data_IF_672415841408
#
_entry.id   IF_672415841408
#
_cell.length_a   1.000
_cell.length_b   1.000
_cell.length_c   1.000
_cell.angle_alpha   90.00
_cell.angle_beta   90.00
_cell.angle_gamma   90.00
#
_symmetry.space_group_name_H-M   'P 1'
#
loop_
_entity.id
_entity.type
_entity.pdbx_description
1 polymer ?
#
# COMPACT_ATOMS: atom_id res chain seq x y z
N UNK A 1 8.20 36.72 -1.04
CA UNK A 1 9.63 35.77 -0.01
C UNK A 1 10.72 35.88 -1.35
N UNK A 2 11.79 35.85 -0.20
CA UNK A 2 12.96 36.54 -1.50
C UNK A 2 13.58 34.80 -1.24
N UNK A 3 14.68 34.99 -3.09
CA UNK A 3 14.55 33.90 -3.59
C UNK A 3 16.69 33.61 -2.98
N UNK A 4 16.07 32.61 -2.33
CA UNK A 4 16.98 32.13 -1.67
C UNK A 4 18.55 31.78 -2.06
N UNK A 5 18.61 31.09 -4.22
CA UNK A 5 19.74 31.51 -4.89
C UNK A 5 20.14 32.71 -5.17
N UNK A 6 19.50 33.41 -5.41
CA UNK A 6 19.55 34.96 -5.31
C UNK A 6 20.56 35.43 -4.42
N UNK A 7 20.17 35.59 -3.31
CA UNK A 7 20.18 35.96 -2.12
C UNK A 7 21.67 35.31 -1.53
N UNK A 8 21.81 34.36 -1.82
CA UNK A 8 23.06 33.88 -0.96
C UNK A 8 24.15 33.75 -2.24
N UNK A 9 24.21 33.77 -3.52
CA UNK A 9 25.26 34.12 -4.77
C UNK A 9 25.40 34.59 -5.93
N UNK A 10 24.41 35.54 -5.43
CA UNK A 10 24.51 36.77 -6.35
C UNK A 10 23.56 36.82 -7.89
N UNK A 11 23.40 35.31 -7.81
CA UNK A 11 22.60 34.79 -9.64
C UNK A 11 21.65 33.48 -8.89
N UNK A 12 20.64 33.80 -10.03
CA UNK A 12 19.62 32.79 -9.79
C UNK A 12 19.16 32.38 -11.28
N UNK A 13 19.26 30.55 -11.38
CA UNK A 13 19.61 30.12 -12.49
C UNK A 13 17.97 30.03 -13.69
N UNK A 14 17.08 30.29 -12.41
CA UNK A 14 15.59 30.81 -13.57
C UNK A 14 15.89 32.31 -13.45
N UNK A 15 16.46 33.56 -13.31
CA UNK A 15 16.61 34.72 -14.20
C UNK A 15 15.81 35.70 -13.98
N UNK A 16 14.95 36.24 -14.78
CA UNK A 16 13.77 37.39 -14.68
C UNK A 16 12.37 36.58 -14.06
N UNK A 17 12.61 35.15 -14.42
CA UNK A 17 11.16 34.09 -14.50
C UNK A 17 11.29 33.79 -13.06
N UNK A 18 12.19 33.99 -12.30
CA UNK A 18 11.97 33.35 -10.65
C UNK A 18 10.60 34.00 -9.86
N UNK A 19 10.41 33.36 -9.58
CA UNK A 19 8.59 33.21 -8.14
C UNK A 19 9.06 34.12 -7.32
N UNK A 20 10.45 34.24 -7.00
CA UNK A 20 10.92 34.35 -5.63
C UNK A 20 11.73 35.81 -5.82
N UNK A 21 11.57 37.03 -4.86
CA UNK A 21 12.04 38.37 -5.32
C UNK A 21 13.77 38.52 -4.91
N UNK A 22 14.30 38.82 -6.43
CA UNK A 22 15.66 38.71 -6.03
C UNK A 22 16.24 40.17 -5.87
N UNK A 23 16.67 40.50 -4.16
CA UNK A 23 17.08 41.82 -3.22
C UNK A 23 18.21 41.37 -2.69
N UNK A 24 19.43 42.33 -3.32
CA UNK A 24 20.66 42.48 -3.27
C UNK A 24 21.19 43.25 -1.62
N UNK A 25 21.72 43.44 -0.70
CA UNK A 25 22.12 43.74 0.29
C UNK A 25 20.99 43.67 1.91
N UNK A 26 21.31 44.16 2.57
CA UNK A 26 21.34 44.27 4.20
C UNK A 26 20.04 43.44 4.61
N UNK A 27 19.28 43.25 3.87
CA UNK A 27 17.72 42.21 4.39
C UNK A 27 18.16 40.89 4.10
N UNK A 28 18.87 40.21 3.72
CA UNK A 28 19.00 39.24 3.36
C UNK A 28 18.60 38.00 4.66
N UNK A 29 17.71 36.88 4.80
CA UNK A 29 17.65 36.81 6.47
C UNK A 29 19.07 36.03 6.65
N UNK A 30 19.54 35.95 7.97
CA UNK A 30 20.73 35.31 7.87
C UNK A 30 20.29 33.63 8.04
N UNK A 31 21.51 33.03 7.60
CA UNK A 31 21.53 31.36 7.51
C UNK A 31 21.08 30.78 8.71
N UNK A 32 20.02 30.05 8.97
CA UNK A 32 19.38 29.21 10.31
C UNK A 32 20.72 28.53 10.70
N UNK A 33 21.41 27.95 12.24
CA UNK A 33 22.48 27.46 12.84
C UNK A 33 22.31 25.93 12.01
N UNK A 34 23.55 25.14 12.22
CA UNK A 34 23.23 24.02 11.51
C UNK A 34 23.19 22.89 12.80
N UNK A 35 22.01 22.22 13.16
CA UNK A 35 21.88 21.84 14.21
C UNK A 35 22.87 20.45 14.04
N UNK A 36 23.13 19.47 13.45
CA UNK A 36 24.34 18.26 13.49
C UNK A 36 25.56 19.14 13.97
N UNK A 37 25.96 20.43 13.72
CA UNK A 37 27.07 21.27 13.74
C UNK A 37 26.83 21.50 15.27
N UNK A 38 25.53 22.24 15.81
CA UNK A 38 25.82 22.71 17.47
C UNK A 38 25.60 21.77 18.02
N UNK A 39 25.17 20.10 17.58
CA UNK A 39 24.69 19.05 18.57
C UNK A 39 25.75 18.17 18.97
N UNK A 40 26.65 18.09 17.75
CA UNK A 40 27.90 17.13 17.37
C UNK A 40 29.39 17.50 17.66
N UNK A 41 29.50 19.12 17.17
CA UNK A 41 30.83 19.84 16.97
C UNK A 41 31.46 19.16 15.42
N UNK A 42 30.63 18.35 14.95
CA UNK A 42 31.14 18.25 13.32
C UNK A 42 30.36 17.87 11.92
N UNK A 43 30.53 18.45 11.36
CA UNK A 43 29.72 18.50 10.17
C UNK A 43 29.73 17.95 9.01
N UNK A 44 29.73 16.72 8.40
CA UNK A 44 30.08 16.23 7.47
C UNK A 44 30.51 17.15 5.84
N UNK A 45 29.91 18.39 6.23
CA UNK A 45 29.46 19.00 4.77
C UNK A 45 30.89 20.41 5.31
N UNK A 46 31.41 20.53 6.42
CA UNK A 46 32.35 21.11 7.11
C UNK A 46 32.40 22.91 6.19
N UNK A 47 33.01 23.40 5.93
CA UNK A 47 32.95 25.00 5.24
C UNK A 47 32.23 24.97 3.91
N UNK A 48 31.22 24.00 3.15
CA UNK A 48 30.46 23.58 1.96
C UNK A 48 29.04 23.59 2.94
N UNK A 49 28.74 23.63 3.90
CA UNK A 49 27.61 23.95 4.99
C UNK A 49 27.13 24.69 4.64
N UNK A 50 25.64 24.49 3.92
CA UNK A 50 24.97 26.34 3.92
C UNK A 50 23.93 26.68 5.36
N UNK A 51 24.50 25.83 6.25
CA UNK A 51 23.77 26.48 7.68
C UNK A 51 25.09 27.05 8.42
N UNK A 52 24.91 28.06 9.54
CA UNK A 52 25.76 28.43 10.47
C UNK A 52 26.40 27.28 11.07
N UNK A 53 28.30 27.37 11.36
CA UNK A 53 28.42 26.31 12.24
C UNK A 53 29.29 27.23 13.54
N UNK A 54 28.34 27.73 14.58
CA UNK A 54 28.62 28.24 16.09
C UNK A 54 28.68 27.46 16.93
N UNK A 55 29.43 27.72 17.33
CA UNK A 55 30.01 27.09 19.00
C UNK A 55 28.67 27.60 19.86
N UNK A 56 27.86 26.53 20.68
CA UNK A 56 26.69 26.88 21.26
C UNK A 56 27.86 27.74 22.73
N UNK A 57 26.76 28.57 23.20
CA UNK A 57 27.83 29.30 24.16
C UNK A 57 27.28 28.55 25.38
N UNK A 58 27.64 28.67 26.80
CA UNK A 58 27.23 27.63 27.89
C UNK A 58 26.06 28.44 28.42
N UNK A 59 25.05 27.63 28.88
CA UNK A 59 24.16 27.82 29.73
C UNK A 59 24.20 28.74 30.79
N UNK A 60 24.14 29.91 31.05
CA UNK A 60 23.40 30.38 32.75
C UNK A 60 22.37 29.53 33.00
N UNK A 61 22.26 29.17 34.15
CA UNK A 61 21.33 28.66 34.85
C UNK A 61 19.92 29.33 35.33
N UNK A 62 18.56 29.09 35.08
CA UNK A 62 17.98 29.07 35.41
C UNK A 62 16.80 29.17 34.78
N UNK A 63 15.58 28.03 35.48
CA UNK A 63 13.70 27.65 35.08
C UNK A 63 13.80 26.58 34.66
N UNK A 64 12.97 26.17 35.31
CA UNK A 64 12.58 24.73 34.56
C UNK A 64 11.53 24.62 33.73
N UNK A 65 11.67 23.15 32.92
CA UNK A 65 10.77 22.80 31.97
C UNK A 65 11.08 21.27 31.23
N UNK A 66 9.77 20.91 31.59
CA UNK A 66 9.45 19.01 32.01
C UNK A 66 10.76 18.32 31.20
N UNK A 67 11.12 17.37 31.49
CA UNK A 67 12.23 16.44 30.87
C UNK A 67 11.31 16.07 29.60
N UNK A 68 11.46 16.27 28.23
CA UNK A 68 11.31 15.59 26.87
C UNK A 68 12.31 14.59 26.93
N UNK A 69 12.06 13.10 26.91
CA UNK A 69 12.55 12.13 27.00
C UNK A 69 13.81 12.00 25.57
N UNK A 70 14.51 11.46 25.85
CA UNK A 70 15.14 11.31 24.50
C UNK A 70 14.56 11.25 22.97
N UNK A 71 15.15 12.07 21.66
CA UNK A 71 14.28 11.52 20.79
C UNK A 71 14.98 10.29 20.36
N UNK A 72 14.65 8.95 20.30
CA UNK A 72 15.46 7.95 19.81
C UNK A 72 15.59 8.38 18.27
N UNK A 73 16.49 8.32 17.64
CA UNK A 73 16.90 8.39 16.06
C UNK A 73 15.98 7.53 15.47
N UNK A 74 14.93 7.97 14.96
CA UNK A 74 14.28 7.66 13.82
C UNK A 74 14.84 6.74 12.24
N UNK A 75 15.77 6.02 12.52
CA UNK A 75 15.96 5.41 11.53
C UNK A 75 15.17 5.21 10.65
N UNK A 76 15.04 5.62 9.25
CA UNK A 76 14.28 6.18 8.16
C UNK A 76 14.63 4.78 7.08
N UNK A 77 14.21 3.78 8.34
CA UNK A 77 14.90 2.22 8.03
C UNK A 77 14.40 0.97 8.00
N UNK A 78 13.28 1.37 7.10
CA UNK A 78 11.74 0.23 6.80
C UNK A 78 10.75 0.91 6.67
N UNK A 79 9.57 0.32 6.52
CA UNK A 79 8.57 1.10 5.90
C UNK A 79 8.14 1.88 7.36
N UNK A 80 8.04 3.01 7.67
CA UNK A 80 8.38 3.88 8.81
C UNK A 80 6.88 3.86 10.02
N UNK A 81 5.58 2.65 9.08
CA UNK A 81 4.55 2.40 9.83
C UNK A 81 4.48 1.15 10.47
N UNK A 82 5.52 0.14 10.07
CA UNK A 82 5.34 -1.05 10.73
C UNK A 82 6.01 -0.82 12.39
N UNK A 83 5.24 -1.73 13.14
CA UNK A 83 6.20 -2.11 14.41
C UNK A 83 7.31 -2.66 14.41
N UNK A 84 8.14 -1.95 15.28
CA UNK A 84 8.98 -3.18 15.86
C UNK A 84 8.95 -4.28 16.21
N UNK A 85 9.67 -5.02 15.64
CA UNK A 85 9.61 -6.32 15.88
C UNK A 85 8.86 -7.24 14.91
N UNK A 86 7.38 -6.73 13.72
CA UNK A 86 6.61 -6.74 12.71
C UNK A 86 7.37 -7.68 11.81
N UNK A 87 6.96 -8.73 11.17
CA UNK A 87 7.75 -9.02 10.14
C UNK A 87 7.85 -8.34 9.23
N UNK A 88 9.52 -8.44 8.47
CA UNK A 88 9.83 -7.54 7.41
C UNK A 88 9.68 -7.88 6.14
N UNK A 89 8.27 -7.39 5.65
CA UNK A 89 7.94 -7.93 3.91
C UNK A 89 9.11 -7.89 2.87
N UNK A 90 9.57 -6.96 2.97
CA UNK A 90 11.37 -7.08 2.02
C UNK A 90 12.18 -8.62 2.42
N UNK A 91 12.37 -8.90 3.52
CA UNK A 91 13.22 -9.73 3.68
C UNK A 91 12.26 -11.06 3.42
N UNK A 92 11.45 -11.37 3.97
CA UNK A 92 10.10 -11.94 3.36
C UNK A 92 10.50 -12.15 2.07
N UNK A 93 10.48 -11.00 0.68
CA UNK A 93 10.25 -11.57 -0.55
C UNK A 93 11.80 -11.88 -1.48
N UNK A 94 13.01 -11.55 0.22
CA UNK A 94 14.49 -12.36 -0.40
C UNK A 94 15.31 -11.19 0.02
N UNK A 95 15.22 -10.08 -0.03
CA UNK A 95 16.03 -9.10 0.37
C UNK A 95 15.59 -7.50 1.24
N UNK A 96 16.62 -7.40 2.21
CA UNK A 96 16.23 -6.38 2.37
C UNK A 96 17.34 -4.88 2.97
N UNK A 97 17.07 -3.77 2.47
CA UNK A 97 18.46 -2.92 2.35
C UNK A 97 18.82 -2.39 3.80
N UNK A 98 18.12 -2.64 4.85
CA UNK A 98 18.42 -2.33 5.94
C UNK A 98 19.31 -2.82 6.55
N UNK A 99 18.88 -4.80 6.29
CA UNK A 99 19.92 -5.94 7.05
C UNK A 99 19.77 -5.63 8.38
N UNK A 100 20.75 -5.54 9.23
CA UNK A 100 20.86 -5.71 11.13
C UNK A 100 20.42 -4.25 11.42
N UNK A 101 19.96 -3.11 10.87
CA UNK A 101 19.43 -2.06 10.71
C UNK A 101 18.07 -1.89 10.59
N UNK A 102 17.50 -3.25 10.40
CA UNK A 102 15.57 -3.30 10.39
C UNK A 102 15.17 -3.51 11.35
N UNK A 103 14.63 -2.23 11.95
CA UNK A 103 13.22 -2.40 13.04
C UNK A 103 12.51 -3.87 13.06
N UNK A 104 12.33 -4.36 12.05
CA UNK A 104 11.51 -5.80 11.24
C UNK A 104 12.12 -6.85 11.58
N UNK A 105 11.38 -8.23 12.17
CA UNK A 105 11.85 -9.10 12.45
C UNK A 105 12.65 -9.82 11.00
N UNK A 106 13.82 -10.52 10.72
CA UNK A 106 14.45 -11.07 9.82
C UNK A 106 14.66 -12.74 10.23
N UNK A 107 13.82 -13.07 11.29
CA UNK A 107 13.75 -14.53 11.34
C UNK A 107 13.20 -15.16 10.19
N UNK A 108 13.34 -15.79 9.49
CA UNK A 108 13.14 -16.43 7.93
C UNK A 108 12.28 -18.06 8.69
N UNK A 109 12.29 -18.18 9.76
CA UNK A 109 11.51 -19.47 10.32
C UNK A 109 9.83 -18.92 10.61
N UNK A 110 10.23 -17.33 11.52
CA UNK A 110 9.05 -16.87 11.93
C UNK A 110 8.36 -16.29 11.03
N UNK A 111 8.66 -16.08 9.32
CA UNK A 111 7.91 -15.32 8.11
C UNK A 111 7.21 -16.85 7.96
N UNK A 112 7.79 -18.12 7.55
CA UNK A 112 7.72 -19.11 6.96
C UNK A 112 6.45 -19.32 8.09
N UNK A 113 6.50 -19.63 9.12
CA UNK A 113 5.56 -19.74 10.25
C UNK A 113 3.70 -19.08 10.09
N UNK A 114 4.29 -18.22 10.01
CA UNK A 114 3.88 -16.47 10.02
C UNK A 114 2.56 -16.78 8.63
N UNK A 115 3.25 -17.13 7.41
CA UNK A 115 2.63 -17.22 5.88
C UNK A 115 1.51 -18.54 6.29
N UNK A 116 2.24 -19.92 6.75
CA UNK A 116 1.65 -20.98 6.61
C UNK A 116 0.50 -20.99 7.81
N UNK A 117 0.86 -20.14 8.63
CA UNK A 117 -0.34 -20.32 9.55
C UNK A 117 -1.40 -19.70 8.99
N UNK A 118 -1.16 -17.99 8.43
CA UNK A 118 -1.91 -17.44 7.31
C UNK A 118 -3.37 -18.36 6.55
N UNK A 119 -2.29 -18.69 5.85
CA UNK A 119 -2.75 -19.83 4.66
C UNK A 119 -3.25 -20.82 5.20
N UNK A 120 -3.25 -21.64 6.47
CA UNK A 120 -4.12 -22.78 6.84
C UNK A 120 -5.08 -22.55 8.06
N UNK A 121 -4.95 -21.98 9.18
CA UNK A 121 -5.59 -21.14 10.23
C UNK A 121 -6.38 -20.13 9.50
N UNK A 122 -7.76 -20.94 9.17
CA UNK A 122 -9.38 -19.52 8.93
C UNK A 122 -9.46 -19.04 10.15
N UNK A 123 -9.11 -17.91 9.95
CA UNK A 123 -9.67 -16.72 10.78
C UNK A 123 -11.21 -17.27 10.54
N UNK A 124 -11.53 -17.79 11.70
CA UNK A 124 -13.29 -17.30 12.31
C UNK A 124 -12.91 -16.63 13.35
N UNK A 125 -13.48 -15.55 13.37
CA UNK A 125 -13.04 -14.14 14.04
C UNK A 125 -13.61 -15.03 15.75
N UNK A 126 -13.47 -15.06 16.39
CA UNK A 126 -13.38 -15.20 17.66
C UNK A 126 -14.06 -14.85 18.80
N UNK A 127 -15.04 -13.29 18.08
CA UNK A 127 -16.17 -13.24 18.29
C UNK A 127 -16.67 -12.72 17.57
N UNK A 128 -18.13 -13.65 17.12
CA UNK A 128 -18.94 -12.56 15.62
C UNK A 128 -19.16 -11.59 15.69
N UNK A 129 -18.88 -10.53 15.27
CA UNK A 129 -19.33 -9.37 15.16
C UNK A 129 -20.88 -9.36 15.58
N UNK A 130 -21.23 -8.30 16.71
CA UNK A 130 -22.81 -8.17 17.02
C UNK A 130 -23.48 -8.28 15.81
N UNK A 131 -24.15 -9.19 14.90
CA UNK A 131 -25.00 -9.28 14.08
C UNK A 131 -26.03 -9.62 14.04
N UNK A 132 -26.69 -9.09 13.46
CA UNK A 132 -28.24 -9.75 14.35
C UNK A 132 -28.29 -10.55 13.53
N UNK A 133 -28.95 -12.04 13.60
CA UNK A 133 -28.95 -13.38 12.43
C UNK A 133 -30.22 -13.29 11.91
N UNK A 134 -30.95 -12.44 12.22
CA UNK A 134 -32.58 -12.11 11.46
C UNK A 134 -32.84 -11.67 10.43
N UNK A 135 -31.40 -11.18 9.43
CA UNK A 135 -31.46 -10.43 8.02
C UNK A 135 -30.59 -11.51 7.24
N UNK A 136 -31.86 -11.90 6.11
CA UNK A 136 -31.12 -12.67 5.08
C UNK A 136 -30.29 -11.88 4.26
N UNK A 137 -29.30 -12.55 3.94
CA UNK A 137 -28.51 -11.98 2.98
C UNK A 137 -28.94 -11.27 2.19
N UNK A 138 -28.90 -10.07 1.75
CA UNK A 138 -29.02 -9.02 0.11
C UNK A 138 -28.49 -10.01 -1.01
N UNK A 139 -29.12 -10.32 -2.16
CA UNK A 139 -28.94 -10.77 -3.01
C UNK A 139 -27.56 -10.37 -3.40
N UNK A 140 -26.74 -10.79 -4.36
CA UNK A 140 -25.68 -10.64 -4.77
C UNK A 140 -25.56 -11.17 -6.45
N UNK A 141 -24.52 -9.92 -7.05
CA UNK A 141 -25.17 -10.39 -8.52
C UNK A 141 -23.60 -11.39 -8.60
N UNK A 142 -22.57 -11.49 -8.44
CA UNK A 142 -21.54 -12.61 -8.12
C UNK A 142 -21.61 -13.14 -6.63
N UNK A 143 -21.10 -14.45 -7.02
CA UNK A 143 -20.97 -15.96 -6.47
C UNK A 143 -19.85 -15.58 -5.32
N UNK A 144 -18.76 -14.89 -5.55
CA UNK A 144 -17.69 -14.68 -4.80
C UNK A 144 -17.51 -13.39 -4.99
N UNK A 145 -16.66 -12.99 -3.65
CA UNK A 145 -15.64 -11.34 -3.69
C UNK A 145 -13.93 -11.98 -3.43
N UNK A 146 -13.52 -11.47 -4.56
CA UNK A 146 -11.80 -12.04 -4.03
C UNK A 146 -11.67 -10.72 -3.56
N UNK A 147 -11.06 -10.56 -2.20
CA UNK A 147 -10.19 -9.13 -1.64
C UNK A 147 -8.50 -9.52 -1.80
N UNK A 148 -8.18 -8.57 -2.17
CA UNK A 148 -6.90 -8.13 -2.56
C UNK A 148 -5.80 -7.17 -2.31
N UNK A 149 -4.47 -6.93 -1.75
CA UNK A 149 -3.89 -6.34 -1.30
C UNK A 149 -2.54 -6.17 -1.64
N UNK A 150 -1.93 -5.49 -3.04
CA UNK A 150 -0.46 -5.69 -3.40
C UNK A 150 0.42 -4.78 -2.33
N UNK A 151 1.59 -5.55 -1.62
CA UNK A 151 2.34 -4.73 -0.99
C UNK A 151 3.63 -4.68 -1.79
N UNK A 152 3.81 -3.26 -1.95
CA UNK A 152 5.39 -3.17 -2.48
C UNK A 152 5.50 -1.73 -3.11
N UNK A 153 6.84 -1.16 -3.63
CA UNK A 153 6.79 0.39 -3.82
C UNK A 153 7.20 0.43 -5.61
N UNK A 154 8.20 -0.05 -6.04
CA UNK A 154 8.46 -0.17 -7.83
C UNK A 154 7.99 -1.59 -8.10
N UNK A 155 7.98 -2.54 -7.70
CA UNK A 155 7.43 -3.66 -7.49
C UNK A 155 6.66 -4.64 -6.94
N UNK A 156 5.96 -5.45 -7.32
CA UNK A 156 4.74 -6.07 -6.20
C UNK A 156 5.55 -7.13 -5.49
N UNK A 157 5.74 -7.17 -4.11
CA UNK A 157 6.67 -8.02 -3.12
C UNK A 157 5.58 -8.79 -2.04
N UNK A 158 4.55 -8.77 -2.20
CA UNK A 158 3.36 -9.48 -1.91
C UNK A 158 2.05 -9.59 -2.66
N UNK A 159 1.64 -10.59 -2.29
CA UNK A 159 0.53 -11.23 -3.51
C UNK A 159 -0.61 -11.51 -2.45
N UNK A 160 -1.10 -11.32 -1.27
CA UNK A 160 -2.51 -12.01 -0.53
C UNK A 160 -3.22 -11.66 -1.49
N UNK A 161 -4.88 -12.75 -1.19
CA UNK A 161 -5.98 -12.92 -1.55
C UNK A 161 -6.73 -13.96 -0.99
N UNK A 162 -7.68 -13.44 -0.92
CA UNK A 162 -8.63 -14.00 -0.04
C UNK A 162 -10.36 -14.05 -0.41
N UNK A 163 -10.96 -15.52 -0.75
CA UNK A 163 -11.96 -15.62 -1.27
C UNK A 163 -13.36 -15.59 -0.36
N UNK A 164 -14.38 -14.68 -0.02
CA UNK A 164 -15.39 -14.95 0.27
C UNK A 164 -16.96 -15.23 -0.46
N UNK A 165 -16.95 -16.26 -0.14
CA UNK A 165 -18.74 -16.97 -0.53
C UNK A 165 -20.01 -15.57 -0.22
N UNK A 166 -20.72 -15.08 -1.48
CA UNK A 166 -21.10 -13.80 -0.93
C UNK A 166 -22.90 -14.28 -0.40
N UNK A 167 -23.24 -15.86 -0.87
CA UNK A 167 -24.22 -16.23 -0.18
C UNK A 167 -24.00 -16.12 1.47
N UNK A 168 -23.19 -16.42 2.42
CA UNK A 168 -23.14 -16.57 3.89
C UNK A 168 -22.29 -16.19 4.20
N UNK A 169 -21.14 -15.01 3.26
CA UNK A 169 -20.07 -14.53 4.13
C UNK A 169 -18.61 -15.33 4.09
N UNK A 170 -18.73 -16.76 4.20
CA UNK A 170 -17.86 -17.85 4.38
C UNK A 170 -16.40 -17.97 3.35
N UNK A 171 -15.34 -17.86 4.04
CA UNK A 171 -14.14 -18.35 3.07
C UNK A 171 -14.29 -19.61 2.72
N UNK A 172 -13.82 -18.87 1.37
CA UNK A 172 -14.03 -20.14 -0.16
C UNK A 172 -12.42 -20.38 -0.13
N UNK A 173 -11.70 -19.60 0.21
CA UNK A 173 -9.96 -19.98 0.09
C UNK A 173 -9.04 -18.81 0.22
N UNK A 174 -7.97 -19.01 0.50
CA UNK A 174 -6.88 -17.48 0.52
C UNK A 174 -5.78 -18.43 -0.44
N UNK A 175 -5.12 -17.30 -1.17
CA UNK A 175 -3.91 -17.53 -2.01
C UNK A 175 -2.93 -16.04 -1.32
N UNK A 176 -2.08 -16.74 -1.31
CA UNK A 176 -0.84 -15.84 -0.98
C UNK A 176 0.77 -16.31 -1.23
N UNK A 177 1.51 -15.29 -2.00
CA UNK A 177 3.13 -15.56 -2.67
C UNK A 177 3.81 -14.24 -2.25
N UNK A 178 4.83 -14.46 -1.95
CA UNK A 178 5.68 -13.28 -1.65
C UNK A 178 6.15 -13.35 -2.71
N UNK A 179 6.44 -11.99 -3.69
CA UNK A 179 7.11 -11.30 -4.82
C UNK A 179 8.48 -10.97 -4.95
N UNK A 180 9.49 -11.82 -5.79
CA UNK A 180 10.99 -11.55 -5.52
C UNK A 180 11.10 -10.13 -6.75
N UNK A 181 10.97 -8.72 -6.69
CA UNK A 181 11.27 -8.09 -7.27
C UNK A 181 12.95 -8.39 -8.48
N UNK A 182 12.10 -7.70 -9.81
CA UNK A 182 13.43 -8.19 -10.93
C UNK A 182 14.14 -7.53 -10.76
N UNK A 183 14.46 -6.41 -9.87
CA UNK A 183 15.53 -5.72 -10.25
C UNK A 183 16.84 -6.24 -8.99
N UNK A 184 16.34 -6.96 -8.11
CA UNK A 184 16.88 -7.83 -7.12
C UNK A 184 17.95 -9.14 -7.26
N UNK A 185 17.89 -9.32 -8.65
CA UNK A 185 18.88 -10.46 -9.74
C UNK A 185 19.87 -9.56 -10.61
N UNK A 186 19.74 -8.68 -11.36
CA UNK A 186 20.64 -8.04 -11.86
C UNK A 186 22.17 -8.02 -11.37
N UNK A 187 23.19 -8.09 -12.22
CA UNK A 187 24.56 -7.86 -11.77
C UNK A 187 24.54 -5.90 -11.45
N UNK A 188 24.91 -5.64 -10.04
CA UNK A 188 24.98 -4.37 -9.94
C UNK A 188 24.03 -3.70 -8.76
N UNK A 189 22.98 -4.67 -8.66
CA UNK A 189 22.42 -4.61 -7.79
C UNK A 189 22.52 -4.64 -5.84
N UNK A 190 22.19 -4.04 -5.09
CA UNK A 190 22.84 -4.23 -3.50
C UNK A 190 22.37 -4.91 -2.47
N UNK A 191 22.02 -6.61 -3.98
CA UNK A 191 21.54 -7.46 -3.24
C UNK A 191 23.04 -8.37 -3.42
N UNK A 192 24.13 -7.95 -3.27
CA UNK A 192 25.24 -8.38 -3.15
C UNK A 192 25.61 -7.64 -1.64
N UNK A 193 25.08 -7.28 -1.08
CA UNK A 193 25.43 -7.09 0.71
C UNK A 193 25.43 -8.32 1.21
N UNK A 194 25.62 -8.35 2.49
CA UNK A 194 26.15 -9.47 3.98
C UNK A 194 25.49 -10.10 3.75
N UNK A 195 25.37 -11.74 4.60
CA UNK A 195 24.17 -12.51 4.45
C UNK A 195 23.27 -11.94 5.38
N UNK A 196 23.17 -11.21 6.60
CA UNK A 196 21.84 -10.61 6.71
C UNK A 196 21.06 -9.43 6.46
N UNK A 197 21.08 -9.21 5.19
CA UNK A 197 20.14 -8.55 3.94
C UNK A 197 19.92 -9.16 3.44
N UNK A 198 20.09 -10.67 2.81
CA UNK A 198 19.59 -11.57 2.23
C UNK A 198 18.71 -13.04 3.06
N UNK A 199 17.61 -12.97 3.02
CA UNK A 199 16.80 -14.08 2.96
C UNK A 199 17.11 -15.52 1.89
N UNK A 200 18.00 -15.92 2.36
CA UNK A 200 18.69 -17.46 1.67
C UNK A 200 17.25 -18.72 1.44
N UNK A 201 16.74 -18.23 2.63
CA UNK A 201 15.40 -19.35 2.70
C UNK A 201 13.77 -18.72 1.99
N UNK A 202 14.04 -17.70 1.36
CA UNK A 202 12.58 -17.08 0.71
C UNK A 202 12.16 -17.64 0.11
N UNK A 203 11.13 -17.72 0.13
CA UNK A 203 10.05 -18.60 -0.81
C UNK A 203 9.47 -17.58 -1.84
N UNK A 204 9.72 -16.68 -2.24
CA UNK A 204 9.65 -15.71 -2.83
C UNK A 204 9.68 -16.08 -3.93
N UNK A 205 8.61 -15.73 -4.93
CA UNK A 205 8.65 -15.94 -6.77
C UNK A 205 8.77 -15.24 -7.49
N UNK A 206 9.10 -15.03 -9.01
CA UNK A 206 8.79 -13.66 -9.69
C UNK A 206 7.16 -13.66 -10.04
N UNK A 207 7.19 -12.26 -9.96
CA UNK A 207 5.69 -12.10 -10.46
C UNK A 207 5.21 -13.09 -11.14
N UNK A 208 5.26 -12.92 -12.48
CA UNK A 208 4.77 -13.99 -13.39
C UNK A 208 4.52 -15.23 -13.23
N UNK A 209 5.34 -15.60 -12.07
CA UNK A 209 5.24 -17.03 -11.59
C UNK A 209 3.91 -17.01 -10.35
N UNK A 210 3.51 -15.95 -10.15
CA UNK A 210 2.74 -15.92 -8.81
C UNK A 210 1.28 -15.47 -9.56
N UNK A 211 1.47 -14.50 -10.51
CA UNK A 211 0.28 -14.45 -11.07
C UNK A 211 -0.38 -15.51 -11.76
N UNK A 212 0.32 -16.57 -12.47
CA UNK A 212 -0.04 -17.43 -12.92
C UNK A 212 -0.26 -18.67 -11.94
N UNK A 213 0.16 -18.49 -10.68
CA UNK A 213 -0.23 -19.11 -9.57
C UNK A 213 -2.06 -18.82 -9.34
N UNK A 214 -2.03 -17.74 -8.90
CA UNK A 214 -3.35 -16.82 -8.43
C UNK A 214 -4.67 -17.77 -9.65
N UNK A 215 -4.07 -17.03 -10.85
CA UNK A 215 -4.84 -17.64 -12.10
C UNK A 215 -5.46 -19.41 -11.59
N UNK A 216 -4.27 -19.96 -11.78
CA UNK A 216 -4.52 -21.36 -11.43
C UNK A 216 -5.58 -21.69 -10.01
N UNK A 217 -5.37 -20.81 -9.09
CA UNK A 217 -5.88 -21.41 -7.58
C UNK A 217 -7.76 -20.49 -7.89
N UNK A 218 -7.51 -19.60 -8.54
CA UNK A 218 -9.10 -19.02 -8.78
C UNK A 218 -9.92 -20.23 -9.71
N UNK A 219 -9.32 -20.88 -10.96
CA UNK A 219 -9.85 -21.94 -11.90
C UNK A 219 -10.12 -23.65 -10.74
N UNK A 220 -9.18 -23.42 -10.23
CA UNK A 220 -9.54 -24.52 -9.16
C UNK A 220 -10.55 -24.48 -8.13
N UNK A 221 -10.69 -23.09 -7.78
CA UNK A 221 -12.24 -22.46 -7.50
C UNK A 221 -13.28 -22.72 -7.84
N UNK A 222 -13.48 -23.06 -9.14
CA UNK A 222 -14.37 -23.31 -10.32
C UNK A 222 -14.63 -21.57 -10.82
N UNK A 223 -13.68 -20.77 -10.30
CA UNK A 223 -14.11 -19.19 -11.35
C UNK A 223 -14.02 -19.25 -12.72
N UNK A 224 -14.62 -18.43 -12.82
CA UNK A 224 -14.73 -18.08 -14.86
C UNK A 224 -14.13 -17.19 -14.86
N UNK A 225 -13.06 -16.94 -15.34
CA UNK A 225 -12.21 -15.77 -15.54
C UNK A 225 -12.02 -14.95 -16.51
N UNK A 226 -13.22 -15.31 -17.39
CA UNK A 226 -13.40 -14.08 -18.87
C UNK A 226 -14.81 -13.79 -18.23
N UNK A 227 -15.21 -14.06 -17.07
CA UNK A 227 -16.93 -13.13 -16.98
C UNK A 227 -16.65 -12.06 -15.96
N UNK A 228 -17.06 -11.24 -16.60
CA UNK A 228 -16.68 -9.80 -15.64
C UNK A 228 -18.38 -9.24 -15.98
N UNK A 229 -19.67 -9.71 -15.43
CA UNK A 229 -20.94 -9.38 -15.48
C UNK A 229 -21.79 -8.82 -16.33
N UNK A 230 -21.08 -8.32 -17.57
CA UNK A 230 -21.45 -7.71 -18.40
C UNK A 230 -22.59 -8.15 -18.88
N UNK A 231 -23.57 -7.88 -19.81
CA UNK A 231 -25.12 -7.64 -20.01
C UNK A 231 -24.42 -8.43 -21.57
N UNK A 232 -25.48 -10.03 -21.81
CA UNK A 232 -25.15 -10.75 -22.54
C UNK A 232 -23.77 -11.68 -22.57
N UNK A 233 -22.60 -11.42 -21.45
CA UNK A 233 -21.95 -12.93 -20.69
C UNK A 233 -22.56 -13.50 -20.07
N UNK A 234 -22.32 -15.12 -20.95
CA UNK A 234 -22.72 -16.45 -19.96
C UNK A 234 -21.76 -16.92 -19.60
N UNK A 235 -22.05 -17.18 -18.04
CA UNK A 235 -21.08 -17.42 -16.91
C UNK A 235 -20.88 -18.96 -17.16
N UNK A 236 -19.57 -19.24 -17.34
CA UNK A 236 -19.23 -20.62 -17.58
C UNK A 236 -18.73 -21.32 -15.73
N UNK A 237 -18.54 -20.73 -15.07
CA UNK A 237 -18.39 -21.21 -13.66
C UNK A 237 -18.74 -20.21 -12.29
N UNK A 238 -18.09 -20.05 -11.53
CA UNK A 238 -18.23 -19.31 -10.53
C UNK A 238 -18.29 -17.80 -10.77
N UNK A 239 -19.02 -16.80 -10.63
CA UNK A 239 -18.81 -15.35 -10.87
C UNK A 239 -18.05 -14.81 -9.94
N UNK A 240 -16.66 -13.74 -10.02
CA UNK A 240 -16.04 -13.33 -8.97
C UNK A 240 -16.04 -11.79 -9.21
N UNK A 241 -16.12 -10.99 -8.10
CA UNK A 241 -15.67 -9.73 -7.86
C UNK A 241 -14.59 -9.34 -7.51
N UNK A 242 -13.80 -8.73 -7.93
CA UNK A 242 -12.43 -8.53 -6.98
C UNK A 242 -12.71 -7.10 -6.07
N UNK A 243 -12.56 -7.06 -5.09
CA UNK A 243 -12.43 -6.07 -3.87
C UNK A 243 -10.74 -5.73 -3.73
N UNK A 244 -10.32 -4.41 -3.97
CA UNK A 244 -9.20 -3.47 -3.09
C UNK A 244 -9.40 -2.08 -2.48
N UNK A 245 -8.53 -1.85 -1.77
CA UNK A 245 -8.67 -0.83 -1.13
C UNK A 245 -7.89 0.73 -1.34
N UNK A 246 -8.54 0.92 -2.16
CA UNK A 246 -7.99 1.62 -3.43
C UNK A 246 -7.76 1.72 -5.07
N UNK A 247 -7.29 2.33 -5.56
CA UNK A 247 -7.56 2.04 -6.82
C UNK A 247 -5.69 1.73 -7.74
N UNK A 248 -4.96 1.80 -6.60
CA UNK A 248 -3.70 1.63 -6.91
C UNK A 248 -3.08 0.04 -7.27
N UNK A 249 -3.96 -0.89 -6.70
CA UNK A 249 -3.75 -2.02 -7.28
C UNK A 249 -3.43 -2.90 -8.47
N UNK A 250 -5.12 -2.41 -8.99
CA UNK A 250 -5.64 -2.61 -10.34
C UNK A 250 -4.93 -1.80 -11.44
N UNK A 251 -5.31 -0.63 -11.07
CA UNK A 251 -5.84 0.50 -12.25
C UNK A 251 -3.53 0.47 -12.58
N UNK A 252 -3.20 1.11 -11.44
CA UNK A 252 -1.71 1.44 -11.79
C UNK A 252 -0.81 0.62 -11.40
N UNK A 253 -0.59 -0.45 -10.25
CA UNK A 253 0.24 -1.28 -10.13
C UNK A 253 0.71 -2.79 -10.86
N UNK A 254 -0.90 -3.02 -10.99
CA UNK A 254 -1.08 -4.79 -12.25
C UNK A 254 -0.33 -4.15 -13.55
N UNK A 255 -1.14 -3.58 -13.94
CA UNK A 255 -0.82 -3.28 -15.39
C UNK A 255 0.99 -3.21 -15.71
N UNK A 256 1.58 -2.08 -15.06
CA UNK A 256 2.87 -1.69 -14.61
C UNK A 256 3.86 -3.14 -14.10
N UNK A 257 3.39 -3.79 -13.40
CA UNK A 257 3.98 -5.17 -13.07
C UNK A 257 4.18 -6.36 -14.11
N UNK A 258 2.77 -6.49 -14.75
CA UNK A 258 2.43 -7.55 -15.85
C UNK A 258 3.53 -7.31 -17.32
N UNK A 259 3.55 -5.87 -17.70
CA UNK A 259 4.56 -5.66 -18.42
C UNK A 259 6.07 -5.66 -17.99
N UNK A 260 6.32 -5.32 -17.10
CA UNK A 260 7.88 -5.46 -16.46
C UNK A 260 8.31 -6.69 -16.49
N UNK A 261 7.48 -8.00 -15.97
CA UNK A 261 7.37 -9.12 -15.56
C UNK A 261 7.33 -10.18 -17.58
N UNK A 262 7.19 -9.27 -18.09
CA UNK A 262 6.88 -9.80 -19.30
C UNK A 262 5.20 -10.76 -19.90
N UNK A 263 4.09 -10.47 -18.84
CA UNK A 263 3.29 -11.15 -18.54
C UNK A 263 2.01 -10.74 -19.85
N UNK A 264 2.27 -11.31 -21.22
CA UNK A 264 1.31 -10.89 -22.26
C UNK A 264 -0.61 -10.77 -22.43
N UNK A 265 -0.84 -11.59 -21.43
CA UNK A 265 -2.08 -11.75 -21.58
C UNK A 265 -3.12 -11.02 -19.81
N UNK A 266 -3.83 -10.64 -19.65
CA UNK A 266 -4.17 -10.72 -18.51
C UNK A 266 -5.94 -11.10 -18.46
N UNK A 267 -6.15 -11.64 -17.60
CA UNK A 267 -7.58 -12.52 -17.63
C UNK A 267 -8.81 -11.32 -17.29
N UNK A 268 -10.08 -10.71 -17.93
CA UNK A 268 -10.53 -10.02 -17.92
C UNK A 268 -11.49 -10.04 -16.47
N UNK A 269 -11.30 -10.81 -15.83
CA UNK A 269 -11.96 -10.92 -14.62
C UNK A 269 -10.72 -9.41 -13.59
N UNK A 270 -9.73 -9.30 -13.98
CA UNK A 270 -8.62 -8.36 -13.17
C UNK A 270 -8.75 -7.03 -13.55
N UNK A 271 -9.45 -7.48 -14.51
CA UNK A 271 -9.77 -5.59 -15.37
C UNK A 271 -10.63 -4.73 -14.82
N UNK A 272 -11.77 -5.25 -13.97
CA UNK A 272 -13.17 -4.62 -13.31
C UNK A 272 -12.84 -5.05 -11.35
N UNK A 273 -12.95 -3.95 -10.96
CA UNK A 273 -12.95 -4.16 -9.45
C UNK A 273 -13.45 -3.37 -8.56
N UNK A 274 -14.24 -3.46 -7.23
CA UNK A 274 -14.62 -2.82 -6.77
C UNK A 274 -12.89 -2.20 -5.46
N UNK A 275 -13.39 -0.94 -5.56
CA UNK A 275 -12.31 0.30 -4.72
C UNK A 275 -13.77 0.29 -3.69
N UNK A 276 -13.07 -0.26 -2.31
CA UNK A 276 -14.01 -0.40 -1.33
C UNK A 276 -14.47 0.27 -0.48
N UNK A 277 -13.40 1.97 -0.92
CA UNK A 277 -13.55 3.21 -0.39
C UNK A 277 -14.88 3.21 -0.61
N UNK A 278 -14.68 3.76 -2.26
CA UNK A 278 -15.72 4.15 -3.26
C UNK A 278 -17.34 3.58 -3.02
N UNK A 279 -17.12 2.45 -2.84
CA UNK A 279 -18.41 1.92 -2.18
C UNK A 279 -18.91 2.11 -0.86
N UNK A 280 -17.83 1.94 0.30
CA UNK A 280 -18.19 2.68 1.44
C UNK A 280 -18.52 3.89 1.44
N UNK A 281 -18.16 5.05 0.67
CA UNK A 281 -18.49 6.20 0.96
C UNK A 281 -19.66 6.48 -0.24
N UNK A 282 -20.44 6.10 -0.60
CA UNK A 282 -21.94 5.63 -1.50
C UNK A 282 -22.76 4.84 -0.76
N UNK A 283 -22.18 3.84 0.01
CA UNK A 283 -22.93 2.65 0.76
C UNK A 283 -23.39 3.40 2.01
N UNK A 284 -22.57 3.96 2.76
CA UNK A 284 -23.19 4.73 4.16
C UNK A 284 -23.49 6.01 4.08
N UNK A 285 -24.67 6.52 4.00
CA UNK A 285 -25.53 7.81 4.51
C UNK A 285 -24.41 8.97 5.28
N UNK A 286 -23.86 8.48 6.72
CA UNK A 286 -22.93 8.84 7.68
C UNK A 286 -21.26 8.61 6.94
N UNK A 287 -21.00 8.37 5.93
CA UNK A 287 -19.26 7.76 5.70
C UNK A 287 -19.30 9.35 4.89
N UNK A 288 -17.79 10.00 4.96
CA UNK A 288 -17.11 10.62 4.41
C UNK A 288 -15.92 10.35 3.66
N UNK A 289 -15.07 10.93 3.13
CA UNK A 289 -13.95 10.61 2.43
C UNK A 289 -12.81 10.63 3.30
N UNK A 290 -12.89 11.18 4.45
CA UNK A 290 -12.10 11.29 5.88
C UNK A 290 -11.91 9.75 6.44
N UNK A 291 -13.44 9.55 6.93
CA UNK A 291 -14.00 8.13 7.55
C UNK A 291 -13.25 7.13 6.66
N UNK A 292 -13.61 7.19 4.94
CA UNK A 292 -13.39 5.92 4.22
C UNK A 292 -11.98 5.99 3.28
N UNK A 293 -11.27 6.95 4.13
CA UNK A 293 -9.96 7.04 3.41
C UNK A 293 -8.82 5.63 2.97
N UNK A 294 -9.26 4.87 3.47
CA UNK A 294 -8.00 3.53 3.72
C UNK A 294 -8.84 2.89 4.88
N UNK A 295 -8.11 1.41 4.95
CA UNK A 295 -8.33 0.25 5.87
C UNK A 295 -8.52 0.90 7.10
N UNK A 296 -7.81 1.66 7.67
CA UNK A 296 -7.60 1.55 9.12
C UNK A 296 -8.74 2.83 9.65
N UNK A 297 -8.84 3.95 8.76
CA UNK A 297 -10.49 4.88 8.98
C UNK A 297 -11.78 3.80 8.89
N UNK A 298 -11.70 3.23 8.13
CA UNK A 298 -12.83 1.98 7.93
C UNK A 298 -13.61 1.37 8.84
N UNK A 299 -12.55 0.72 9.34
CA UNK A 299 -12.50 0.17 10.63
C UNK A 299 -13.09 0.62 12.06
N UNK A 300 -12.08 1.77 12.01
CA UNK A 300 -12.41 2.95 12.85
C UNK A 300 -13.96 3.22 12.43
N UNK A 301 -14.60 3.77 11.46
CA UNK A 301 -15.67 4.07 11.30
C UNK A 301 -17.02 2.97 11.46
N UNK A 302 -16.62 1.80 11.29
CA UNK A 302 -17.33 0.85 11.43
C UNK A 302 -17.62 0.17 12.83
N UNK A 303 -16.95 0.42 13.55
CA UNK A 303 -16.25 -0.10 15.17
C UNK A 303 -15.60 -1.48 15.21
N UNK A 304 -14.62 -1.19 14.22
CA UNK A 304 -14.11 -2.93 13.97
C UNK A 304 -12.91 -2.64 14.80
N UNK A 305 -12.21 -3.30 15.18
CA UNK A 305 -10.70 -3.04 15.89
C UNK A 305 -9.56 -3.95 14.81
N UNK A 306 -8.98 -3.41 14.59
CA UNK A 306 -7.41 -3.71 13.72
C UNK A 306 -7.12 -4.85 14.52
N UNK A 307 -6.31 -5.82 13.33
CA UNK A 307 -6.31 -7.19 13.98
C UNK A 307 -4.94 -7.53 13.28
N UNK A 308 -3.34 -8.09 13.45
CA UNK A 308 -2.55 -8.02 12.63
C UNK A 308 -1.64 -6.97 12.58
N UNK A 309 -0.71 -6.54 11.77
CA UNK A 309 0.01 -5.28 11.24
C UNK A 309 -0.25 -4.54 9.84
N UNK A 310 -0.42 -2.95 9.81
CA UNK A 310 -1.27 -2.90 8.80
C UNK A 310 0.30 -2.58 7.86
N UNK A 311 0.13 -2.41 6.67
CA UNK A 311 1.29 -2.65 5.46
C UNK A 311 1.91 -4.41 5.17
N UNK A 312 1.44 -4.93 5.96
CA UNK A 312 1.62 -6.58 5.40
C UNK A 312 0.87 -7.03 4.76
N UNK A 313 0.30 -7.48 3.41
CA UNK A 313 -1.07 -7.61 3.18
C UNK A 313 -1.89 -8.65 3.17
N UNK A 314 -1.29 -10.03 3.72
CA UNK A 314 -2.11 -10.72 4.25
C UNK A 314 -2.68 -10.33 5.65
N UNK A 315 -2.57 -9.42 6.69
CA UNK A 315 -3.14 -8.77 7.64
C UNK A 315 -4.19 -7.65 7.23
N UNK A 316 -3.72 -7.21 6.21
CA UNK A 316 -4.66 -5.96 5.40
C UNK A 316 -5.79 -6.42 4.70
N UNK A 317 -5.43 -7.53 3.84
CA UNK A 317 -6.76 -8.39 3.26
C UNK A 317 -7.42 -8.81 4.76
N UNK A 318 -7.21 -9.26 5.46
CA UNK A 318 -8.04 -10.13 6.25
C UNK A 318 -8.83 -9.13 7.31
N UNK A 319 -8.26 -7.85 7.48
CA UNK A 319 -9.31 -6.97 8.17
C UNK A 319 -9.99 -6.20 6.92
N UNK A 320 -9.76 -6.48 5.58
CA UNK A 320 -10.70 -5.81 4.08
C UNK A 320 -11.90 -6.57 4.01
N UNK A 321 -11.80 -8.50 4.47
CA UNK A 321 -12.89 -9.22 4.63
C UNK A 321 -13.95 -9.17 5.46
N UNK A 322 -12.89 -8.42 7.18
CA UNK A 322 -14.07 -7.94 7.96
C UNK A 322 -14.85 -6.90 7.58
N UNK A 323 -14.40 -5.87 6.80
CA UNK A 323 -15.11 -4.66 6.44
C UNK A 323 -15.98 -4.97 5.37
N UNK A 324 -15.52 -5.64 4.59
CA UNK A 324 -16.48 -6.07 3.57
C UNK A 324 -17.85 -7.17 4.04
N UNK A 325 -17.04 -8.06 5.16
CA UNK A 325 -18.11 -8.87 5.56
C UNK A 325 -19.55 -8.19 6.69
N UNK A 326 -18.52 -7.02 7.32
CA UNK A 326 -19.91 -6.31 7.80
C UNK A 326 -20.83 -4.76 6.86
N UNK A 327 -20.17 -4.73 6.10
CA UNK A 327 -20.99 -4.38 4.83
C UNK A 327 -22.10 -4.77 4.57
N UNK A 328 -22.03 -6.67 3.91
CA UNK A 328 -23.04 -7.50 3.44
C UNK A 328 -23.76 -7.88 4.42
N UNK A 329 -23.76 -7.93 6.10
CA UNK A 329 -24.77 -7.89 6.78
C UNK A 329 -25.75 -7.03 7.08
N UNK A 330 -24.77 -5.23 6.85
CA UNK A 330 -25.60 -4.08 6.52
C UNK A 330 -26.50 -3.92 5.37
N UNK A 331 -26.23 -5.04 4.61
CA UNK A 331 -27.70 -4.98 3.47
C UNK A 331 -26.69 -4.84 1.86
N UNK A 332 -25.38 -4.64 1.82
CA UNK A 332 -24.65 -3.98 1.18
C UNK A 332 -25.32 -5.13 0.01
N UNK A 333 -25.45 -4.53 -1.50
CA UNK A 333 -25.30 -5.32 -2.73
C UNK A 333 -23.77 -4.80 -3.81
N UNK A 334 -22.94 -5.68 -3.31
CA UNK A 334 -21.52 -5.10 -4.20
C UNK A 334 -21.95 -5.22 -5.58
N UNK A 335 -21.19 -4.33 -6.05
CA UNK A 335 -21.09 -3.81 -7.67
C UNK A 335 -19.73 -3.16 -8.21
N UNK A 336 -19.39 -3.40 -9.18
CA UNK A 336 -18.03 -3.07 -9.79
C UNK A 336 -18.21 -1.37 -9.38
N UNK A 337 -16.64 -0.67 -9.11
CA UNK A 337 -16.84 0.57 -9.21
C UNK A 337 -15.83 1.30 -10.21
N UNK A 338 -14.88 0.79 -10.91
CA UNK A 338 -14.39 0.68 -11.91
C UNK A 338 -13.62 -0.38 -12.58
N UNK A 339 -13.35 -0.10 -13.79
CA UNK A 339 -12.78 -1.28 -15.03
C UNK A 339 -12.35 -0.20 -16.07
N UNK A 340 -11.25 -0.94 -16.84
CA UNK A 340 -10.15 -0.78 -17.70
C UNK A 340 -11.46 -0.64 -19.32
N UNK A 341 -11.61 0.21 -19.40
CA UNK A 341 -12.36 0.68 -21.28
C UNK A 341 -11.18 0.54 -22.16
N UNK A 342 -11.76 0.37 -23.59
CA UNK A 342 -10.97 -0.12 -24.96
C UNK A 342 -9.92 -0.57 -24.88
N UNK A 343 -10.11 -2.00 -23.91
CA UNK A 343 -8.60 -2.66 -24.62
C UNK A 343 -8.61 -3.40 -25.76
N UNK A 344 -7.04 -3.40 -25.88
CA UNK A 344 -7.70 -4.06 -27.36
C UNK A 344 -7.41 -5.31 -26.85
N UNK A 345 -8.50 -6.18 -27.35
CA UNK A 345 -8.00 -7.99 -26.80
C UNK A 345 -7.31 -8.73 -27.12
N UNK A 346 -6.55 -8.06 -28.57
CA UNK A 346 -5.43 -8.84 -29.26
C UNK A 346 -4.32 -8.26 -28.89
N UNK A 347 -3.94 -7.56 -28.18
CA UNK A 347 -2.61 -6.87 -28.15
C UNK A 347 -2.75 -6.40 -26.43
N UNK A 348 -2.76 -7.53 -25.26
CA UNK A 348 -2.62 -7.78 -23.53
C UNK A 348 -1.53 -6.24 -23.20
N UNK A 349 -2.31 -5.47 -22.55
CA UNK A 349 -1.78 -3.59 -21.67
C UNK A 349 -0.29 -3.60 -22.78
N UNK A 350 -0.74 -3.23 -24.30
CA UNK A 350 0.61 -3.23 -24.93
C UNK A 350 0.51 -1.26 -24.91
N UNK A 351 -0.04 -0.47 -24.02
CA UNK A 351 0.22 0.84 -24.02
C UNK A 351 -0.65 0.91 -22.44
N UNK A 352 0.98 1.57 -21.61
CA UNK A 352 0.13 2.25 -20.34
C UNK A 352 -0.91 3.50 -20.47
N UNK A 353 -1.81 3.22 -20.62
CA UNK A 353 -2.83 3.84 -21.30
C UNK A 353 -4.83 3.19 -21.18
N UNK A 354 -4.98 2.17 -20.87
CA UNK A 354 -6.76 1.67 -20.81
C UNK A 354 -6.88 2.73 -20.33
N UNK A 355 -7.94 3.45 -20.81
CA UNK A 355 -8.99 4.53 -20.32
C UNK A 355 -9.65 3.61 -18.71
N UNK A 356 -9.65 4.42 -17.85
CA UNK A 356 -10.71 3.60 -16.47
C UNK A 356 -11.92 4.49 -16.53
N UNK A 357 -12.96 3.53 -16.89
CA UNK A 357 -14.41 4.37 -16.35
C UNK A 357 -14.24 3.88 -14.49
N UNK A 358 -14.83 5.08 -14.08
CA UNK A 358 -15.60 4.79 -12.41
C UNK A 358 -16.72 4.86 -12.73
N UNK A 359 -17.23 4.13 -11.87
CA UNK A 359 -19.11 3.79 -12.23
C UNK A 359 -20.00 4.40 -11.04
N UNK A 360 -19.39 5.12 -10.15
CA UNK A 360 -19.73 5.77 -9.05
C UNK A 360 -19.52 7.44 -9.23
N UNK A 361 -20.91 7.59 -8.51
CA UNK A 361 -20.84 9.59 -9.23
C UNK A 361 -19.74 9.99 -7.39
N UNK A 362 -19.76 9.62 -6.68
CA UNK A 362 -18.98 9.80 -5.72
C UNK A 362 -17.59 9.22 -5.19
N UNK A 363 -16.54 9.48 -5.39
CA UNK A 363 -15.29 9.24 -5.10
C UNK A 363 -14.48 9.64 -3.73
N UNK A 364 -13.84 8.53 -3.31
CA UNK A 364 -12.13 9.18 -2.95
C UNK A 364 -11.58 9.48 -3.67
N UNK A 365 -11.07 10.59 -3.53
CA UNK A 365 -10.40 10.87 -4.33
C UNK A 365 -8.85 11.62 -4.09
N UNK A 366 -7.73 11.35 -4.08
CA UNK A 366 -6.49 11.02 -3.94
C UNK A 366 -6.40 12.64 -3.60
N UNK A 367 -6.54 13.31 -2.70
CA UNK A 367 -5.68 15.19 -2.35
C UNK A 367 -6.90 16.28 -2.83
N UNK A 368 -8.12 15.92 -2.63
CA UNK A 368 -8.79 17.35 -2.67
C UNK A 368 -9.08 17.69 -1.18
N UNK A 369 -7.97 18.47 -0.60
CA UNK A 369 -8.01 19.58 0.60
C UNK A 369 -9.37 20.83 -0.30
N UNK A 370 -10.14 20.40 0.47
CA UNK A 370 -11.17 21.70 0.43
C UNK A 370 -10.51 22.15 0.28
N UNK A 371 -11.04 23.57 -0.39
CA UNK A 371 -10.83 24.86 0.30
C UNK A 371 -11.62 25.22 1.59
N UNK A 372 -10.89 25.78 2.49
CA UNK A 372 -11.06 26.38 3.88
C UNK A 372 -11.79 27.44 3.64
#
# INVERSE_FOLDING_TARGET
>A
MPCRFFSAQGSCRNGSDCNFAHVIGEQAPRPPICHVFATTGNCRFEERCHYRHEKAAEPSAAAGGRGRRPREFRGDGGDGTLTPGALCKYFAAGHCTFGARCHCTHDAAAIEAAEAKWLHERHVPEKPLDIPQSILPTPQAFDLVGIMDFEGKEEVIEFPLVLLRTADWKEEGRFHRWCRPTAWGQPGSHTQSSREHCNVRSTAVPFSEAFASVCDFLRDKGVDLDFTGRAGEQKKGKSLLLCICGNWDLKSQLPKQLNLSGVGACPPVFLQWMNIKDFCLNFYPEATAKKVKGMKPMLNFLGIPLEGEHHIGMDDVSNLCRILTRMGHDGASFVPTARFVNINETRGFSQPGGAVAFLLQDRVTPGTAGPR
#
